data_IF_867599466295
#
_entry.id   IF_867599466295
#
_cell.length_a   1.000
_cell.length_b   1.000
_cell.length_c   1.000
_cell.angle_alpha   90.00
_cell.angle_beta   90.00
_cell.angle_gamma   90.00
#
_symmetry.space_group_name_H-M   'P 1'
#
loop_
_entity.id
_entity.type
_entity.pdbx_description
1 polymer ?
#
# COMPACT_ATOMS: atom_id res chain seq x y z
N UNK A 1 -20.20 -30.15 -1.09
CA UNK A 1 -21.90 -29.03 -1.01
C UNK A 1 -20.62 -27.53 -1.22
N UNK A 2 -21.13 -26.51 -2.17
CA UNK A 2 -20.23 -25.26 -2.46
C UNK A 2 -20.88 -24.50 -1.45
N UNK A 3 -19.84 -23.70 -0.99
CA UNK A 3 -20.10 -22.91 0.17
C UNK A 3 -20.62 -21.33 -0.87
N UNK A 4 -21.32 -20.76 -0.88
CA UNK A 4 -21.91 -19.60 -1.46
C UNK A 4 -20.28 -18.55 -1.41
N UNK A 5 -20.15 -17.87 -2.19
CA UNK A 5 -19.57 -16.14 -1.99
C UNK A 5 -20.12 -15.25 -2.52
N UNK A 6 -20.04 -14.42 -1.88
CA UNK A 6 -20.68 -12.85 -2.25
C UNK A 6 -19.40 -12.01 -2.33
N UNK A 7 -19.23 -11.16 -3.54
CA UNK A 7 -18.25 -10.38 -4.28
C UNK A 7 -18.89 -9.04 -4.17
N UNK A 8 -18.11 -8.13 -3.33
CA UNK A 8 -19.14 -6.83 -3.33
C UNK A 8 -17.54 -5.21 -3.22
N UNK A 9 -18.12 -4.65 -3.47
CA UNK A 9 -17.28 -3.20 -2.77
C UNK A 9 -17.38 -2.66 -1.50
N UNK A 10 -18.46 -2.92 -1.22
CA UNK A 10 -19.02 -2.62 -0.17
C UNK A 10 -18.51 -3.71 1.43
N UNK A 11 -17.43 -3.04 1.96
CA UNK A 11 -17.34 -3.65 3.53
C UNK A 11 -18.37 -3.85 4.06
N UNK A 12 -18.78 -5.61 4.81
CA UNK A 12 -20.25 -5.63 5.43
C UNK A 12 -20.08 -4.77 6.43
N UNK A 13 -21.21 -4.43 6.97
CA UNK A 13 -20.80 -3.59 8.44
C UNK A 13 -20.69 -4.04 9.38
N UNK A 14 -20.65 -5.88 9.58
CA UNK A 14 -20.63 -6.48 10.25
C UNK A 14 -18.81 -7.01 10.82
N UNK A 15 -18.45 -6.94 9.46
CA UNK A 15 -17.28 -7.00 9.10
C UNK A 15 -16.06 -5.59 9.59
N UNK A 16 -16.62 -4.47 9.63
CA UNK A 16 -16.55 -3.15 9.95
C UNK A 16 -16.38 -3.19 11.30
N UNK A 17 -17.77 -3.02 12.13
CA UNK A 17 -17.40 -3.45 13.56
C UNK A 17 -16.83 -4.55 13.91
N UNK A 18 -16.70 -5.97 13.46
CA UNK A 18 -15.55 -6.22 14.38
C UNK A 18 -14.22 -5.97 13.74
N UNK A 19 -13.84 -5.30 13.20
CA UNK A 19 -12.77 -5.06 12.92
C UNK A 19 -12.05 -3.19 14.09
N UNK A 20 -13.35 -2.91 14.45
CA UNK A 20 -13.24 -1.68 15.18
C UNK A 20 -13.20 -2.52 16.81
N UNK A 21 -13.86 -3.36 16.83
CA UNK A 21 -13.72 -3.86 18.25
C UNK A 21 -12.74 -5.07 18.35
N UNK A 22 -11.94 -5.13 17.13
CA UNK A 22 -10.87 -6.59 17.71
C UNK A 22 -11.14 -7.76 17.53
N UNK A 23 -12.32 -7.59 17.16
CA UNK A 23 -12.85 -9.38 17.16
C UNK A 23 -12.52 -10.15 15.88
N UNK A 24 -12.05 -9.35 14.84
CA UNK A 24 -11.47 -9.46 13.29
C UNK A 24 -10.37 -8.43 13.16
N UNK A 25 -8.96 -9.16 12.63
CA UNK A 25 -7.69 -8.70 12.12
C UNK A 25 -7.59 -8.90 10.54
N UNK A 26 -7.21 -7.42 10.27
CA UNK A 26 -6.31 -8.18 8.91
C UNK A 26 -5.58 -8.22 9.01
N UNK A 27 -4.71 -9.72 8.23
CA UNK A 27 -3.72 -9.62 8.01
C UNK A 27 -3.51 -9.92 6.59
N UNK A 28 -2.31 -8.89 5.51
CA UNK A 28 -2.47 -8.94 4.13
C UNK A 28 -3.37 -8.47 3.31
N UNK A 29 -3.99 -9.75 2.72
CA UNK A 29 -4.80 -9.97 1.99
C UNK A 29 -6.21 -10.29 1.98
N UNK A 30 -6.15 -10.64 3.49
CA UNK A 30 -7.37 -11.29 4.34
C UNK A 30 -7.69 -10.89 5.88
N UNK A 31 -8.86 -10.77 5.77
CA UNK A 31 -9.82 -10.70 7.56
C UNK A 31 -9.89 -11.95 7.95
N UNK A 32 -9.45 -12.33 9.55
CA UNK A 32 -10.00 -13.30 10.24
C UNK A 32 -10.42 -13.32 11.54
N UNK A 33 -10.92 -13.91 11.81
CA UNK A 33 -11.46 -14.06 13.38
C UNK A 33 -10.16 -13.96 13.94
N UNK A 34 -10.35 -12.91 15.10
CA UNK A 34 -8.84 -12.57 16.09
C UNK A 34 -8.19 -14.15 16.78
N UNK A 35 -9.49 -14.92 17.22
CA UNK A 35 -9.71 -16.11 17.73
C UNK A 35 -9.52 -16.97 17.58
N UNK A 36 -10.53 -17.57 16.51
CA UNK A 36 -10.62 -18.58 15.70
C UNK A 36 -9.43 -19.12 14.79
N UNK A 37 -8.81 -17.79 13.71
CA UNK A 37 -8.37 -17.70 13.00
C UNK A 37 -8.70 -18.00 11.44
N UNK A 38 -10.54 -17.83 11.76
CA UNK A 38 -11.29 -18.48 10.33
C UNK A 38 -11.43 -17.79 9.71
N UNK A 39 -10.82 -17.18 8.28
CA UNK A 39 -11.03 -16.64 7.36
C UNK A 39 -12.66 -15.77 7.44
N UNK A 40 -12.98 -14.86 7.34
CA UNK A 40 -14.10 -14.00 7.20
C UNK A 40 -13.92 -13.37 5.91
N UNK A 41 -12.99 -12.63 5.39
CA UNK A 41 -13.09 -12.43 3.86
C UNK A 41 -11.73 -11.96 3.08
N UNK A 42 -11.60 -12.12 1.80
CA UNK A 42 -10.34 -11.48 1.24
C UNK A 42 -10.82 -10.33 0.95
N UNK A 43 -9.92 -9.37 0.56
CA UNK A 43 -9.47 -8.34 0.09
C UNK A 43 -9.15 -8.92 -1.43
N UNK A 44 -9.38 -7.53 -2.57
CA UNK A 44 -9.01 -8.16 -4.09
C UNK A 44 -8.83 -6.64 -4.54
N UNK A 45 -8.08 -6.36 -5.33
CA UNK A 45 -8.40 -4.68 -6.19
C UNK A 45 -8.89 -4.88 -7.07
N UNK A 46 -9.66 -4.12 -7.64
CA UNK A 46 -10.87 -4.11 -8.90
C UNK A 46 -9.78 -4.10 -10.01
N UNK A 47 -10.41 -4.71 -11.26
CA UNK A 47 -9.46 -4.93 -12.28
C UNK A 47 -9.64 -3.92 -12.79
N UNK A 48 -9.85 -2.55 -12.70
CA UNK A 48 -9.74 -1.16 -13.54
C UNK A 48 -8.95 -0.31 -12.68
N UNK A 49 -8.51 -0.40 -11.60
CA UNK A 49 -8.09 0.15 -10.60
C UNK A 49 -6.57 1.16 -11.44
N UNK A 50 -6.84 2.29 -11.72
CA UNK A 50 -5.40 3.14 -12.51
C UNK A 50 -3.71 3.41 -11.75
N UNK A 51 -3.23 2.33 -12.43
CA UNK A 51 -1.73 2.34 -11.91
C UNK A 51 -1.09 3.64 -11.62
N UNK A 52 -1.15 4.18 -10.40
CA UNK A 52 -0.26 5.37 -10.21
C UNK A 52 1.08 5.38 -11.13
N UNK A 53 0.60 6.63 -11.98
CA UNK A 53 1.87 7.00 -12.93
C UNK A 53 2.70 7.77 -11.48
N UNK A 54 4.56 7.54 -11.55
CA UNK A 54 4.98 8.54 -10.43
C UNK A 54 5.83 9.33 -11.66
N UNK A 55 5.82 10.59 -11.51
CA UNK A 55 6.87 11.52 -12.23
C UNK A 55 8.07 11.12 -12.06
N UNK A 56 9.21 11.74 -13.03
CA UNK A 56 10.59 11.85 -12.77
C UNK A 56 10.98 12.86 -12.50
N UNK A 57 11.66 12.96 -11.41
CA UNK A 57 12.73 13.66 -10.79
C UNK A 57 14.09 13.01 -10.59
N UNK A 58 14.69 13.36 -9.88
CA UNK A 58 16.26 12.77 -9.69
C UNK A 58 16.90 13.05 -8.32
N UNK A 59 16.02 14.20 -7.72
CA UNK A 59 16.77 14.63 -6.41
C UNK A 59 15.89 14.25 -4.95
N UNK A 60 14.88 13.05 -5.41
CA UNK A 60 13.35 12.95 -4.39
C UNK A 60 13.38 11.17 -3.87
N UNK A 61 14.12 10.61 -4.71
CA UNK A 61 14.25 9.08 -4.52
C UNK A 61 13.73 8.50 -3.03
N UNK A 62 14.25 9.34 -1.73
CA UNK A 62 13.65 8.47 -0.68
C UNK A 62 12.58 9.13 -0.21
N UNK A 63 12.08 10.49 -0.66
CA UNK A 63 11.34 10.91 -0.12
C UNK A 63 9.52 10.74 -0.64
N UNK A 64 9.91 10.38 -1.79
CA UNK A 64 8.18 9.97 -3.00
C UNK A 64 8.51 8.41 -2.95
N UNK A 65 8.80 7.37 -2.39
CA UNK A 65 8.40 6.28 -2.27
C UNK A 65 7.23 5.76 -1.27
N UNK A 66 7.23 6.43 -0.42
CA UNK A 66 6.71 5.83 0.64
C UNK A 66 5.64 6.60 1.50
N UNK A 67 5.52 7.57 1.05
CA UNK A 67 3.53 8.15 0.57
C UNK A 67 2.91 7.98 -0.50
N UNK A 68 2.34 6.78 0.27
CA UNK A 68 1.28 6.03 -0.44
C UNK A 68 0.06 6.71 0.19
N UNK A 69 0.00 8.04 0.11
CA UNK A 69 -1.45 8.94 0.67
C UNK A 69 -1.90 8.82 2.15
N UNK A 70 -1.79 9.47 2.68
CA UNK A 70 -2.77 10.50 3.61
C UNK A 70 -2.03 11.87 3.88
N UNK A 71 -1.66 13.03 3.15
CA UNK A 71 -1.28 14.79 3.66
C UNK A 71 -2.38 14.71 4.84
N UNK A 72 -1.45 14.79 6.36
CA UNK A 72 -2.92 15.07 7.05
C UNK A 72 -2.79 16.70 6.62
N UNK A 73 -3.38 17.61 6.07
CA UNK A 73 -3.17 18.75 6.22
C UNK A 73 -4.16 18.91 7.16
N UNK A 74 -3.68 19.64 7.81
CA UNK A 74 -4.31 20.24 9.95
C UNK A 74 -4.66 21.45 9.02
N UNK A 75 -5.63 21.97 8.83
CA UNK A 75 -6.77 23.25 8.29
C UNK A 75 -6.40 24.17 8.65
N UNK A 76 -5.97 25.15 7.33
CA UNK A 76 -6.03 25.84 7.44
C UNK A 76 -6.17 26.77 5.73
N UNK A 77 -7.20 27.64 5.55
CA UNK A 77 -7.49 28.04 3.89
C UNK A 77 -6.31 28.43 3.29
N UNK A 78 -6.77 27.53 1.81
CA UNK A 78 -5.96 28.66 1.05
C UNK A 78 -6.33 28.58 -0.62
N UNK A 79 -6.86 29.70 -0.61
CA UNK A 79 -7.31 29.89 -2.21
C UNK A 79 -7.14 29.62 -3.11
N UNK A 80 -7.74 28.93 -4.08
CA UNK A 80 -8.31 29.66 -5.34
C UNK A 80 -7.04 30.40 -6.22
N UNK A 81 -6.66 29.66 -7.29
CA UNK A 81 -6.54 30.07 -8.88
C UNK A 81 -4.85 30.63 -9.41
N UNK A 82 -4.58 29.69 -10.09
CA UNK A 82 -4.05 30.43 -11.79
C UNK A 82 -3.69 29.18 -12.78
N UNK A 83 -4.45 28.60 -13.45
CA UNK A 83 -4.57 29.16 -14.79
C UNK A 83 -5.09 28.02 -15.61
N UNK A 84 -6.27 28.80 -16.47
CA UNK A 84 -6.99 28.02 -17.70
C UNK A 84 -8.23 28.50 -17.50
N UNK A 85 -8.07 30.00 -18.03
CA UNK A 85 -7.64 30.37 -19.37
C UNK A 85 -7.76 29.77 -20.72
N UNK A 86 -8.89 28.72 -21.02
CA UNK A 86 -9.57 28.60 -21.66
C UNK A 86 -11.11 28.88 -22.28
N UNK A 87 -11.84 29.09 -20.96
CA UNK A 87 -13.78 29.57 -20.99
C UNK A 87 -13.88 30.38 -20.65
N UNK A 88 -12.98 31.77 -20.79
CA UNK A 88 -13.28 33.10 -20.67
C UNK A 88 -13.48 33.82 -22.23
N UNK A 89 -12.73 33.10 -22.96
CA UNK A 89 -12.65 34.18 -24.59
C UNK A 89 -13.60 33.73 -25.29
N UNK A 90 -15.06 33.12 -24.99
CA UNK A 90 -15.78 32.04 -25.52
C UNK A 90 -17.40 33.32 -25.62
N UNK A 91 -17.88 34.03 -23.73
CA UNK A 91 -19.13 34.52 -23.84
C UNK A 91 -19.39 35.74 -23.18
N UNK A 92 -17.77 36.77 -23.45
CA UNK A 92 -17.52 38.33 -23.20
C UNK A 92 -17.51 39.41 -24.70
N UNK A 93 -17.12 38.63 -25.67
CA UNK A 93 -17.92 39.07 -26.71
C UNK A 93 -18.84 39.54 -27.10
N UNK A 94 -19.21 41.00 -26.69
CA UNK A 94 -20.39 41.84 -27.19
C UNK A 94 -21.89 42.06 -25.87
N UNK A 95 -21.61 42.99 -25.59
CA UNK A 95 -22.38 44.39 -26.10
C UNK A 95 -22.08 45.55 -24.87
N UNK A 96 -21.49 46.71 -25.71
CA UNK A 96 -22.35 48.06 -25.70
C UNK A 96 -21.24 48.65 -26.73
N UNK A 97 -22.32 50.12 -27.25
CA UNK A 97 -22.92 50.65 -27.48
C UNK A 97 -23.26 51.32 -28.80
N UNK A 98 -24.85 51.55 -28.99
CA UNK A 98 -24.96 52.93 -29.07
C UNK A 98 -26.60 53.20 -29.22
N UNK A 99 -27.48 53.11 -28.39
CA UNK A 99 -27.87 54.42 -28.47
C UNK A 99 -29.59 54.34 -29.80
N UNK A 100 -30.73 55.30 -29.81
CA UNK A 100 -31.56 56.40 -28.75
C UNK A 100 -33.18 55.48 -28.74
N UNK A 101 -33.97 55.56 -28.04
CA UNK A 101 -34.29 56.82 -27.00
C UNK A 101 -35.89 56.33 -26.27
N UNK A 102 -36.19 57.40 -24.96
CA UNK A 102 -37.25 57.66 -24.98
C UNK A 102 -38.00 56.36 -23.20
N UNK A 103 -37.72 56.20 -22.48
CA UNK A 103 -37.55 57.99 -21.21
C UNK A 103 -39.57 57.88 -21.03
N UNK A 104 -40.07 57.60 -20.44
CA UNK A 104 -39.93 58.17 -18.76
C UNK A 104 -40.95 57.19 -17.69
N UNK A 105 -40.95 56.93 -16.47
CA UNK A 105 -40.99 58.09 -15.45
C UNK A 105 -40.65 57.36 -14.21
N UNK A 106 -39.90 58.02 -13.40
CA UNK A 106 -39.84 58.21 -12.04
C UNK A 106 -40.67 57.38 -11.18
N UNK A 107 -40.00 56.87 -9.74
CA UNK A 107 -39.24 57.30 -8.89
C UNK A 107 -40.02 57.54 -7.13
N UNK A 108 -39.50 57.33 -6.54
CA UNK A 108 -39.73 57.50 -4.96
C UNK A 108 -39.84 56.20 -4.34
N UNK A 109 -39.43 56.20 -2.76
CA UNK A 109 -39.03 55.45 -1.75
C UNK A 109 -40.43 55.64 -0.72
N UNK A 110 -40.16 54.51 0.03
CA UNK A 110 -41.08 54.41 0.94
C UNK A 110 -42.10 54.07 1.75
N UNK A 111 -42.75 53.48 2.63
CA UNK A 111 -43.11 53.40 3.89
C UNK A 111 -44.59 52.41 3.70
N UNK A 112 -45.31 51.80 4.67
CA UNK A 112 -45.93 50.96 5.07
C UNK A 112 -47.42 50.60 4.59
N UNK A 113 -48.49 49.56 5.25
CA UNK A 113 -48.64 49.18 6.66
C UNK A 113 -49.34 48.11 6.25
N UNK A 114 -49.11 46.51 7.04
CA UNK A 114 -49.75 45.63 7.81
C UNK A 114 -51.40 45.53 7.25
N UNK A 115 -51.46 44.27 6.34
CA UNK A 115 -52.47 43.41 7.14
C UNK A 115 -52.52 42.22 6.51
N UNK A 116 -52.46 40.85 7.24
CA UNK A 116 -52.39 39.48 7.38
C UNK A 116 -53.24 38.60 6.52
N UNK A 117 -52.59 37.84 5.71
CA UNK A 117 -53.47 36.76 5.81
C UNK A 117 -52.62 35.06 5.74
N UNK A 118 -52.36 34.67 6.70
CA UNK A 118 -51.08 33.03 7.28
C UNK A 118 -51.64 32.25 6.33
N UNK A 119 -50.76 31.91 5.72
CA UNK A 119 -50.19 31.03 5.37
C UNK A 119 -49.08 30.27 5.87
N UNK A 120 -49.34 28.92 6.82
CA UNK A 120 -48.16 28.51 7.93
C UNK A 120 -47.14 28.09 7.95
N UNK A 121 -45.92 28.44 8.62
CA UNK A 121 -44.97 28.08 8.84
C UNK A 121 -44.39 26.92 9.42
N UNK A 122 -45.77 25.84 9.73
CA UNK A 122 -45.43 24.83 9.11
C UNK A 122 -44.82 23.71 8.61
N UNK A 123 -44.92 24.24 7.24
CA UNK A 123 -44.25 23.42 6.16
C UNK A 123 -42.97 23.03 5.64
N UNK A 124 -42.69 24.84 6.36
CA UNK A 124 -41.37 25.27 5.69
C UNK A 124 -40.74 24.11 6.83
N UNK A 125 -40.47 24.50 8.49
CA UNK A 125 -40.23 23.74 9.45
C UNK A 125 -39.89 22.45 9.43
N UNK A 126 -41.31 21.74 8.70
CA UNK A 126 -40.86 20.37 8.50
C UNK A 126 -40.43 19.91 7.88
N UNK A 127 -39.99 20.29 6.25
CA UNK A 127 -39.13 20.27 5.19
C UNK A 127 -37.59 20.18 5.41
N UNK A 128 -37.38 21.66 6.28
CA UNK A 128 -35.90 21.84 6.69
C UNK A 128 -35.60 20.81 7.98
N UNK A 129 -36.80 20.29 8.96
CA UNK A 129 -36.33 19.35 9.69
C UNK A 129 -35.98 17.68 9.05
N UNK A 130 -36.52 17.45 7.85
CA UNK A 130 -36.48 16.22 7.05
C UNK A 130 -35.10 16.55 5.88
N UNK A 131 -34.59 17.66 5.84
CA UNK A 131 -33.46 17.61 4.88
C UNK A 131 -32.35 17.69 6.38
N UNK A 132 -32.74 18.55 7.11
CA UNK A 132 -31.56 17.80 8.55
C UNK A 132 -31.34 16.48 8.67
N UNK A 133 -32.11 15.84 8.66
CA UNK A 133 -32.53 14.42 9.06
C UNK A 133 -31.23 13.73 7.74
N UNK A 134 -31.89 14.35 6.59
CA UNK A 134 -31.04 13.16 5.74
C UNK A 134 -30.05 13.46 5.66
N UNK A 135 -29.22 14.81 5.87
CA UNK A 135 -28.02 14.99 5.90
C UNK A 135 -27.04 15.03 7.02
N UNK A 136 -28.08 14.05 8.46
CA UNK A 136 -27.50 13.73 9.47
C UNK A 136 -26.80 12.16 8.97
N UNK A 137 -27.94 11.79 8.42
CA UNK A 137 -27.44 9.97 7.67
C UNK A 137 -27.08 10.19 6.56
N UNK A 138 -27.09 11.01 5.43
CA UNK A 138 -26.01 11.05 5.09
C UNK A 138 -24.38 11.30 5.30
N UNK A 139 -24.47 12.10 6.52
CA UNK A 139 -23.14 12.41 7.41
C UNK A 139 -22.55 11.18 8.30
N UNK A 140 -23.68 10.85 8.36
CA UNK A 140 -23.03 9.33 9.47
C UNK A 140 -22.73 7.96 8.13
N UNK A 141 -23.67 7.92 7.01
CA UNK A 141 -22.85 7.30 5.78
C UNK A 141 -21.81 7.86 5.01
N UNK A 142 -21.33 8.91 5.18
CA UNK A 142 -20.27 9.54 4.76
C UNK A 142 -19.03 9.12 5.82
N UNK A 143 -19.49 9.36 7.30
CA UNK A 143 -18.07 9.15 8.03
C UNK A 143 -18.09 7.62 8.15
N UNK A 144 -18.81 7.01 8.34
CA UNK A 144 -18.76 5.31 8.31
C UNK A 144 -17.94 5.16 6.79
N UNK A 145 -17.84 5.56 5.73
CA UNK A 145 -17.39 5.07 4.71
C UNK A 145 -15.69 5.97 5.16
N UNK A 146 -15.63 7.12 5.62
CA UNK A 146 -13.76 7.34 6.18
C UNK A 146 -13.48 6.60 7.41
N UNK A 147 -14.43 6.02 7.78
CA UNK A 147 -13.83 5.79 9.39
C UNK A 147 -13.61 4.07 9.00
N UNK A 148 -14.29 3.36 7.75
CA UNK A 148 -14.00 2.19 7.51
C UNK A 148 -12.99 1.89 6.97
N UNK A 149 -12.78 2.87 5.98
CA UNK A 149 -11.39 3.06 5.26
C UNK A 149 -10.37 3.23 5.93
N UNK A 150 -10.39 4.65 7.24
CA UNK A 150 -9.60 4.55 8.24
C UNK A 150 -9.13 3.78 9.10
N UNK A 151 -9.74 2.46 8.84
CA UNK A 151 -9.53 1.48 9.85
C UNK A 151 -8.84 0.23 9.18
N UNK A 152 -9.11 0.51 7.83
CA UNK A 152 -8.51 -0.32 6.89
C UNK A 152 -7.02 0.22 6.59
N UNK A 153 -6.35 1.08 6.08
CA UNK A 153 -6.06 2.17 5.95
C UNK A 153 -4.58 2.15 7.10
N UNK A 154 -4.74 2.04 8.05
CA UNK A 154 -3.45 2.37 9.30
C UNK A 154 -2.53 0.78 9.19
N UNK A 155 -2.54 -0.01 8.24
CA UNK A 155 -1.94 -1.04 7.14
C UNK A 155 -1.79 -1.41 5.84
N UNK A 156 -2.09 -0.37 5.28
CA UNK A 156 -2.30 -0.01 3.23
C UNK A 156 -0.66 0.14 3.22
N UNK A 157 0.30 0.65 4.01
CA UNK A 157 1.61 0.94 3.75
C UNK A 157 1.88 -0.14 2.28
N UNK A 158 2.14 0.56 1.19
CA UNK A 158 1.90 -0.25 -0.50
C UNK A 158 2.78 -1.58 0.06
N UNK A 159 1.94 -2.51 0.15
CA UNK A 159 2.64 -3.90 -0.14
C UNK A 159 2.73 -3.94 -1.64
N UNK A 160 4.10 -4.28 -2.14
CA UNK A 160 4.36 -4.33 -3.45
C UNK A 160 3.97 -5.78 -4.01
N UNK A 161 3.17 -6.68 -3.12
CA UNK A 161 2.06 -7.86 -3.80
C UNK A 161 0.95 -7.34 -3.62
N UNK A 162 0.28 -6.43 -3.94
CA UNK A 162 -1.20 -5.86 -3.73
C UNK A 162 -2.27 -6.84 -3.77
N UNK A 163 -1.95 -8.47 -4.67
CA UNK A 163 -2.57 -8.96 -5.64
C UNK A 163 -2.82 -10.52 -4.54
N UNK A 164 -4.07 -10.83 -3.97
CA UNK A 164 -4.71 -11.73 -4.03
C UNK A 164 -4.39 -12.59 -5.58
N UNK A 165 -5.13 -13.62 -5.91
CA UNK A 165 -5.39 -14.41 -7.20
C UNK A 165 -5.84 -13.61 -7.94
N UNK A 166 -5.69 -12.16 -8.34
CA UNK A 166 -6.56 -11.56 -9.26
C UNK A 166 -6.16 -10.77 -10.61
N UNK A 167 -6.62 -10.58 -11.54
CA UNK A 167 -6.72 -10.36 -13.02
C UNK A 167 -5.46 -9.27 -13.41
N UNK A 168 -4.81 -8.45 -12.60
CA UNK A 168 -3.85 -7.79 -12.39
C UNK A 168 -2.34 -8.38 -13.13
N UNK A 169 -2.01 -9.00 -14.00
CA UNK A 169 -1.20 -9.87 -14.87
C UNK A 169 0.76 -9.37 -14.66
N UNK A 170 0.83 -10.28 -15.15
CA UNK A 170 2.53 -9.64 -15.00
C UNK A 170 3.10 -8.73 -15.50
N UNK A 171 1.88 -7.54 -16.14
CA UNK A 171 2.11 -6.23 -16.06
C UNK A 171 2.56 -5.54 -14.82
N UNK A 172 2.03 -5.79 -13.71
CA UNK A 172 2.44 -4.77 -12.64
C UNK A 172 3.80 -5.62 -12.14
N UNK A 173 4.34 -6.64 -12.51
CA UNK A 173 5.21 -7.28 -11.84
C UNK A 173 6.51 -6.95 -12.91
N UNK A 174 6.16 -6.50 -14.17
CA UNK A 174 7.00 -6.13 -15.12
C UNK A 174 7.84 -4.27 -14.83
N UNK A 175 6.17 -4.20 -14.10
CA UNK A 175 6.63 -2.68 -13.94
C UNK A 175 7.38 -2.43 -12.71
N UNK A 176 7.05 -3.39 -12.07
CA UNK A 176 7.79 -3.11 -10.74
C UNK A 176 9.36 -3.46 -10.42
N UNK A 177 9.88 -4.71 -11.47
CA UNK A 177 10.87 -5.27 -11.89
C UNK A 177 11.81 -3.71 -12.77
N UNK A 178 10.54 -3.32 -13.37
CA UNK A 178 11.49 -2.00 -14.12
C UNK A 178 11.89 -1.13 -13.08
N UNK A 179 11.16 -0.38 -12.06
CA UNK A 179 11.59 0.34 -10.90
C UNK A 179 12.65 0.25 -9.96
N UNK A 180 12.75 -1.00 -9.56
CA UNK A 180 13.66 -1.80 -9.13
C UNK A 180 15.38 -2.06 -10.11
N UNK A 181 15.19 -1.93 -11.17
CA UNK A 181 16.09 -2.14 -12.03
C UNK A 181 16.86 -0.60 -12.18
N UNK A 182 15.53 0.71 -12.59
CA UNK A 182 16.09 1.56 -12.05
C UNK A 182 16.73 1.95 -10.82
N UNK A 183 15.90 1.56 -10.08
CA UNK A 183 16.90 2.12 -8.30
C UNK A 183 18.45 1.10 -8.21
N UNK A 184 18.42 0.06 -8.44
CA UNK A 184 19.97 -0.48 -8.75
C UNK A 184 20.39 0.10 -9.42
N UNK A 185 19.92 0.24 -10.51
CA UNK A 185 21.39 1.48 -11.97
C UNK A 185 21.70 2.95 -10.77
N UNK A 186 20.70 3.67 -10.05
CA UNK A 186 20.79 4.66 -9.60
C UNK A 186 22.35 4.10 -8.38
N UNK A 187 21.53 3.29 -7.87
CA UNK A 187 22.09 2.77 -6.54
C UNK A 187 23.82 2.29 -7.08
N UNK A 188 24.01 1.74 -8.46
CA UNK A 188 25.35 0.92 -8.94
C UNK A 188 26.14 2.96 -9.03
N UNK A 189 25.30 3.38 -9.54
CA UNK A 189 26.19 4.99 -10.03
C UNK A 189 26.84 5.15 -8.60
N UNK A 190 26.01 5.33 -7.20
CA UNK A 190 26.68 5.85 -6.12
C UNK A 190 27.74 4.73 -5.85
N UNK A 191 27.60 3.44 -5.57
CA UNK A 191 27.88 2.12 -5.36
C UNK A 191 29.63 1.72 -6.17
N UNK A 192 29.67 2.73 -7.25
CA UNK A 192 30.74 2.87 -8.61
C UNK A 192 31.77 3.47 -7.69
N UNK A 193 31.43 3.95 -6.89
CA UNK A 193 32.66 4.95 -6.20
C UNK A 193 33.03 4.27 -4.92
N UNK A 194 32.89 3.17 -4.42
CA UNK A 194 33.50 2.05 -3.89
C UNK A 194 33.18 0.58 -4.61
N UNK A 195 33.71 0.84 -5.62
CA UNK A 195 33.89 0.05 -7.13
C UNK A 195 33.43 -1.69 -6.72
N UNK A 196 32.33 -1.68 -5.96
CA UNK A 196 30.75 -2.17 -6.84
C UNK A 196 30.02 -2.46 -7.76
N UNK A 197 29.83 -3.17 -8.77
CA UNK A 197 29.00 -3.74 -10.34
C UNK A 197 27.95 -4.50 -9.85
N UNK A 198 26.72 -3.89 -9.88
CA UNK A 198 25.40 -4.79 -9.49
C UNK A 198 25.63 -5.47 -11.49
N UNK A 199 25.03 -6.51 -11.16
CA UNK A 199 25.04 -7.83 -12.64
C UNK A 199 23.53 -7.37 -13.03
N UNK A 200 23.12 -6.26 -14.07
CA UNK A 200 22.13 -6.17 -14.48
C UNK A 200 21.69 -7.30 -16.02
N UNK A 201 22.30 -8.12 -15.66
CA UNK A 201 22.09 -9.35 -17.04
C UNK A 201 20.76 -10.13 -16.45
N UNK A 202 20.84 -10.47 -15.04
CA UNK A 202 19.88 -10.94 -14.77
C UNK A 202 18.49 -10.68 -14.33
N UNK A 203 18.36 -9.14 -14.25
CA UNK A 203 17.01 -8.59 -15.04
C UNK A 203 16.87 -8.65 -16.47
N UNK A 204 17.66 -8.71 -17.26
CA UNK A 204 16.96 -8.88 -18.85
C UNK A 204 16.64 -10.18 -18.78
N UNK A 205 17.28 -11.32 -17.84
CA UNK A 205 16.61 -12.75 -17.85
C UNK A 205 15.14 -12.74 -17.21
N UNK A 206 14.82 -12.24 -15.87
CA UNK A 206 13.63 -11.90 -15.36
C UNK A 206 12.99 -11.21 -16.50
N UNK A 207 13.15 -10.30 -16.69
CA UNK A 207 12.23 -9.61 -18.28
C UNK A 207 11.72 -10.59 -19.24
N UNK A 208 12.32 -11.26 -19.74
CA UNK A 208 12.42 -12.53 -20.61
C UNK A 208 11.19 -13.42 -19.93
N UNK A 209 11.14 -13.74 -18.63
CA UNK A 209 10.57 -14.97 -17.87
C UNK A 209 9.47 -14.44 -17.92
N UNK A 210 9.02 -12.96 -17.37
CA UNK A 210 7.88 -12.10 -17.93
C UNK A 210 7.46 -11.88 -18.58
N UNK A 211 7.91 -11.85 -19.94
CA UNK A 211 7.24 -11.89 -21.04
C UNK A 211 6.63 -13.02 -21.66
N UNK A 212 7.64 -14.18 -21.06
CA UNK A 212 7.13 -15.32 -21.46
C UNK A 212 5.66 -16.10 -20.32
N UNK A 213 5.78 -15.33 -19.43
CA UNK A 213 4.66 -15.71 -18.35
C UNK A 213 3.52 -14.81 -19.59
N UNK A 214 3.21 -13.35 -19.53
CA UNK A 214 2.57 -13.15 -19.98
C UNK A 214 1.88 -13.65 -21.36
N UNK A 215 3.20 -14.33 -22.09
CA UNK A 215 2.00 -14.70 -23.20
C UNK A 215 1.48 -16.21 -22.56
N UNK A 216 1.46 -16.95 -21.33
CA UNK A 216 1.12 -17.97 -21.43
C UNK A 216 -0.22 -17.81 -21.09
N UNK A 217 -0.19 -16.30 -21.00
CA UNK A 217 -1.76 -16.27 -20.01
C UNK A 217 -2.67 -15.48 -21.00
N UNK A 218 -1.99 -15.27 -22.31
CA UNK A 218 -2.94 -14.15 -23.17
C UNK A 218 -2.73 -15.14 -24.56
N UNK A 219 -1.98 -15.88 -24.56
CA UNK A 219 -2.17 -17.27 -26.08
C UNK A 219 -3.69 -17.53 -26.06
N UNK A 220 -4.07 -18.05 -27.54
CA UNK A 220 -5.49 -18.31 -26.93
C UNK A 220 -5.06 -20.18 -27.48
N UNK A 221 -3.77 -20.93 -27.93
CA UNK A 221 -3.68 -22.01 -27.79
C UNK A 221 -2.85 -22.90 -26.68
N UNK A 222 -4.04 -24.10 -25.64
CA UNK A 222 -3.32 -24.60 -24.68
C UNK A 222 -1.53 -24.76 -25.01
N UNK A 223 -1.05 -25.74 -25.71
CA UNK A 223 0.24 -26.27 -25.99
C UNK A 223 1.39 -25.35 -26.05
N UNK A 224 0.56 -23.02 -26.86
CA UNK A 224 1.46 -22.59 -26.72
C UNK A 224 1.48 -21.80 -25.03
N UNK A 225 0.57 -22.09 -24.37
CA UNK A 225 0.31 -21.48 -22.81
C UNK A 225 1.14 -22.19 -22.49
N UNK A 226 1.17 -23.66 -22.10
CA UNK A 226 2.07 -24.87 -21.53
C UNK A 226 3.36 -24.13 -21.77
N UNK A 227 3.68 -24.40 -23.00
CA UNK A 227 5.15 -24.34 -23.64
C UNK A 227 5.77 -22.83 -22.80
N UNK A 228 5.12 -21.86 -22.71
CA UNK A 228 5.51 -20.25 -22.57
C UNK A 228 5.38 -20.25 -20.88
N UNK A 229 4.58 -20.87 -20.10
CA UNK A 229 4.19 -21.35 -18.59
C UNK A 229 5.92 -22.15 -18.30
N UNK A 230 6.19 -23.23 -18.77
CA UNK A 230 7.12 -24.04 -18.27
C UNK A 230 8.66 -23.22 -18.62
N UNK A 231 8.46 -22.39 -19.54
CA UNK A 231 9.89 -21.49 -20.15
C UNK A 231 10.10 -20.66 -18.95
N UNK A 232 8.89 -19.58 -18.73
CA UNK A 232 8.81 -19.03 -17.95
C UNK A 232 9.14 -19.75 -15.89
N UNK A 233 8.94 -20.39 -15.82
CA UNK A 233 8.95 -21.23 -14.83
C UNK A 233 10.57 -21.24 -14.80
N UNK A 234 11.19 -22.03 -15.33
CA UNK A 234 12.46 -22.31 -15.33
C UNK A 234 13.67 -21.23 -14.94
N UNK A 235 12.92 -19.97 -15.82
CA UNK A 235 13.68 -18.96 -15.38
C UNK A 235 13.64 -18.21 -14.42
N UNK A 236 12.28 -18.20 -13.53
CA UNK A 236 12.06 -17.67 -12.15
C UNK A 236 12.96 -18.58 -11.14
N UNK A 237 12.66 -19.82 -11.92
CA UNK A 237 13.63 -20.53 -10.52
C UNK A 237 15.18 -20.24 -10.59
N UNK A 238 15.90 -20.47 -12.07
CA UNK A 238 16.96 -19.69 -11.92
C UNK A 238 17.38 -18.10 -11.04
N UNK A 239 16.26 -17.53 -11.31
CA UNK A 239 16.28 -16.18 -11.11
C UNK A 239 15.84 -16.10 -9.28
N UNK A 240 15.32 -17.19 -8.68
CA UNK A 240 15.16 -17.45 -7.29
C UNK A 240 16.68 -17.75 -6.54
N UNK A 241 17.03 -18.61 -7.11
CA UNK A 241 18.69 -18.98 -6.83
C UNK A 241 19.59 -17.54 -6.63
N UNK A 242 19.72 -16.87 -7.56
CA UNK A 242 20.52 -15.85 -7.81
C UNK A 242 19.80 -14.59 -6.47
N UNK A 243 18.80 -14.50 -6.75
CA UNK A 243 18.36 -13.20 -5.80
C UNK A 243 18.28 -13.96 -4.47
N UNK A 244 18.21 -14.78 -4.36
CA UNK A 244 18.50 -15.49 -3.07
C UNK A 244 20.04 -15.14 -2.37
N UNK A 245 21.11 -15.54 -2.90
CA UNK A 245 22.57 -15.28 -2.87
C UNK A 245 22.83 -13.69 -2.86
N UNK A 246 21.81 -12.88 -3.54
CA UNK A 246 22.30 -11.50 -3.65
C UNK A 246 21.74 -10.67 -2.69
N UNK A 247 20.66 -11.12 -1.90
CA UNK A 247 20.00 -10.69 -1.08
C UNK A 247 20.57 -11.33 0.31
N UNK A 248 21.30 -12.57 0.80
CA UNK A 248 22.10 -13.15 1.54
C UNK A 248 23.04 -12.34 2.11
N UNK A 249 24.04 -11.47 0.58
CA UNK A 249 25.01 -11.13 0.67
C UNK A 249 24.83 -9.37 1.26
N UNK A 250 23.53 -9.04 0.50
CA UNK A 250 22.92 -7.58 0.62
C UNK A 250 23.41 -7.77 2.36
N UNK A 251 22.53 -7.96 2.59
CA UNK A 251 21.73 -8.24 4.29
C UNK A 251 23.25 -8.16 5.26
N UNK A 252 24.08 -9.27 4.91
CA UNK A 252 25.53 -9.72 5.43
C UNK A 252 26.26 -8.22 5.92
N UNK A 253 26.44 -7.25 4.51
CA UNK A 253 26.93 -6.31 4.10
C UNK A 253 26.36 -5.26 4.49
N UNK A 254 24.90 -4.84 5.01
CA UNK A 254 23.66 -4.31 6.07
C UNK A 254 23.95 -2.93 4.68
N UNK A 255 23.84 -3.17 3.74
CA UNK A 255 23.44 -2.78 2.50
C UNK A 255 22.38 -1.56 2.23
N UNK A 256 22.19 -1.04 1.63
CA UNK A 256 20.97 -0.25 1.32
C UNK A 256 20.00 -0.81 0.01
N UNK A 257 20.59 -1.57 -0.51
CA UNK A 257 19.81 -2.37 -1.69
C UNK A 257 19.61 -4.02 -1.34
N UNK A 258 19.18 -4.25 -0.38
CA UNK A 258 19.26 -5.57 0.32
C UNK A 258 17.60 -5.78 0.13
N UNK A 259 16.77 -4.63 0.15
CA UNK A 259 15.13 -4.74 -0.26
C UNK A 259 15.09 -4.63 -1.65
N UNK A 260 15.96 -4.26 -2.83
CA UNK A 260 15.39 -4.33 -3.64
C UNK A 260 15.61 -6.29 -4.31
N UNK A 261 16.33 -6.36 -3.93
CA UNK A 261 16.98 -7.77 -4.49
C UNK A 261 16.22 -9.19 -3.50
N UNK A 262 15.47 -8.63 -2.13
CA UNK A 262 14.61 -9.19 -1.30
C UNK A 262 12.96 -9.33 -2.10
N UNK A 263 12.91 -7.97 -2.54
CA UNK A 263 11.60 -7.87 -3.52
C UNK A 263 11.94 -8.52 -4.40
N UNK A 264 13.14 -8.56 -5.57
CA UNK A 264 13.28 -8.84 -6.56
C UNK A 264 12.99 -10.64 -6.10
N UNK A 265 13.36 -11.50 -5.54
CA UNK A 265 12.65 -12.80 -5.07
C UNK A 265 11.38 -12.88 -4.48
N UNK A 266 11.29 -12.17 -4.16
CA UNK A 266 9.71 -12.21 -3.64
C UNK A 266 8.87 -11.95 -4.98
N UNK A 267 8.72 -11.73 -5.83
CA UNK A 267 8.08 -11.06 -7.27
C UNK A 267 9.23 -12.49 -8.05
N UNK A 268 9.92 -13.26 -7.61
CA UNK A 268 10.10 -14.56 -8.75
C UNK A 268 9.07 -15.93 -7.84
N UNK A 269 8.90 -15.81 -6.28
CA UNK A 269 8.35 -16.72 -6.20
C UNK A 269 6.80 -16.41 -6.87
N UNK A 270 6.29 -15.21 -6.54
CA UNK A 270 4.94 -15.09 -6.97
C UNK A 270 4.89 -15.43 -8.27
N UNK A 271 5.59 -14.64 -9.26
CA UNK A 271 5.61 -15.29 -10.71
C UNK A 271 5.84 -16.58 -10.80
N UNK A 272 6.64 -17.35 -10.40
CA UNK A 272 6.59 -18.58 -10.52
C UNK A 272 5.13 -19.76 -10.23
N UNK A 273 4.97 -19.32 -8.78
CA UNK A 273 3.55 -20.04 -8.25
C UNK A 273 2.68 -20.06 -9.38
N UNK A 274 2.32 -18.62 -9.60
CA UNK A 274 1.70 -18.09 -10.82
C UNK A 274 1.37 -18.84 -12.29
N UNK A 275 2.83 -19.18 -12.64
CA UNK A 275 3.18 -19.75 -13.89
C UNK A 275 2.41 -21.37 -13.64
N UNK A 276 2.85 -22.20 -12.23
CA UNK A 276 2.19 -23.36 -12.13
C UNK A 276 0.35 -23.16 -12.03
N UNK A 277 -0.05 -22.71 -11.51
CA UNK A 277 -1.78 -21.94 -11.49
C UNK A 277 -2.30 -22.00 -12.76
N UNK A 278 -1.39 -21.29 -14.10
CA UNK A 278 -1.95 -21.40 -15.27
C UNK A 278 -1.72 -23.12 -15.81
N UNK A 279 -0.62 -23.45 -15.21
CA UNK A 279 -1.04 -24.97 -15.81
C UNK A 279 -1.87 -26.10 -15.14
N UNK A 280 -2.41 -25.38 -13.92
CA UNK A 280 -3.21 -26.05 -13.11
C UNK A 280 -2.91 -27.24 -12.78
N UNK A 281 -1.66 -26.85 -11.71
CA UNK A 281 -0.81 -27.47 -11.07
C UNK A 281 -0.95 -26.98 -9.58
N UNK A 282 -2.03 -26.65 -9.02
CA UNK A 282 -2.16 -26.09 -7.57
C UNK A 282 -1.62 -26.58 -6.18
N UNK A 283 -1.16 -28.19 -6.26
CA UNK A 283 -0.68 -28.07 -4.97
C UNK A 283 1.14 -28.50 -5.13
N UNK A 284 1.52 -27.95 -6.71
CA UNK A 284 2.74 -27.41 -7.05
C UNK A 284 2.46 -25.96 -6.37
N UNK A 285 1.57 -25.22 -6.91
CA UNK A 285 1.50 -23.74 -6.61
C UNK A 285 1.77 -23.43 -5.39
N UNK A 286 0.85 -24.12 -4.94
CA UNK A 286 0.54 -24.30 -2.91
C UNK A 286 2.29 -24.08 -2.09
N UNK A 287 2.90 -25.32 -2.60
CA UNK A 287 3.68 -25.88 -2.30
C UNK A 287 5.21 -24.85 -2.27
N UNK A 288 4.93 -24.27 -3.99
CA UNK A 288 6.04 -22.89 -4.17
C UNK A 288 5.37 -21.55 -3.27
N UNK A 289 4.53 -21.51 -2.80
CA UNK A 289 3.80 -20.37 -1.78
C UNK A 289 4.32 -20.94 -0.73
N UNK A 290 4.05 -21.77 0.14
CA UNK A 290 4.80 -21.93 0.99
C UNK A 290 5.82 -21.92 1.30
N UNK A 291 6.99 -22.65 0.65
CA UNK A 291 8.54 -22.35 0.33
C UNK A 291 8.89 -20.83 0.28
N UNK A 292 8.02 -20.26 -0.57
CA UNK A 292 8.42 -18.99 -0.81
C UNK A 292 8.38 -18.17 0.06
N UNK A 293 7.34 -18.40 1.20
CA UNK A 293 6.80 -17.68 2.37
C UNK A 293 7.63 -17.92 3.54
N UNK A 294 8.15 -19.14 4.05
CA UNK A 294 9.34 -19.50 4.64
C UNK A 294 10.57 -18.72 4.21
N UNK A 295 11.05 -18.85 3.12
CA UNK A 295 12.29 -17.99 2.80
C UNK A 295 12.68 -16.86 3.28
N UNK A 296 11.44 -16.23 2.35
CA UNK A 296 11.37 -14.54 2.36
C UNK A 296 10.94 -14.12 3.78
N UNK A 297 9.95 -14.72 4.70
CA UNK A 297 10.35 -14.13 5.87
C UNK A 297 11.26 -13.93 6.19
N UNK A 298 12.39 -15.24 6.77
CA UNK A 298 13.71 -15.27 7.12
C UNK A 298 13.93 -14.19 7.05
N UNK A 299 14.40 -13.62 6.08
CA UNK A 299 15.07 -12.59 5.72
C UNK A 299 14.62 -11.35 5.54
N UNK A 300 13.43 -10.86 5.52
CA UNK A 300 12.56 -10.19 5.80
C UNK A 300 13.10 -9.42 7.49
N UNK A 301 12.82 -10.50 8.13
CA UNK A 301 13.46 -10.75 9.42
C UNK A 301 14.70 -10.23 9.79
N UNK A 302 15.43 -10.85 9.11
CA UNK A 302 17.10 -10.64 9.40
C UNK A 302 17.07 -9.14 9.40
N UNK A 303 16.20 -8.42 8.00
CA UNK A 303 16.52 -7.56 7.23
C UNK A 303 16.09 -6.01 8.23
N UNK A 304 14.54 -6.45 8.65
CA UNK A 304 14.02 -5.78 9.62
C UNK A 304 14.66 -5.60 11.11
N UNK A 305 15.54 -6.70 11.53
CA UNK A 305 16.22 -6.43 12.90
C UNK A 305 17.58 -5.95 12.59
N UNK A 306 18.22 -5.84 11.36
CA UNK A 306 19.34 -4.40 10.75
C UNK A 306 18.50 -3.34 10.94
N UNK A 307 17.23 -2.99 10.23
CA UNK A 307 16.91 -1.96 10.34
C UNK A 307 16.34 -1.20 11.54
N UNK A 308 15.73 -2.07 12.77
CA UNK A 308 15.25 -1.68 13.95
C UNK A 308 16.66 -1.31 15.05
N UNK A 309 18.21 -1.54 14.10
CA UNK A 309 19.21 -0.61 14.71
C UNK A 309 19.70 -1.20 16.26
N UNK A 310 20.73 -0.98 16.67
CA UNK A 310 21.15 -1.73 17.94
C UNK A 310 20.51 -0.75 19.12
N UNK A 311 19.61 0.83 18.59
CA UNK A 311 19.11 1.32 19.49
C UNK A 311 17.89 1.56 19.01
N UNK A 312 16.70 1.08 18.81
CA UNK A 312 15.29 0.98 18.24
C UNK A 312 14.71 2.48 19.09
N UNK A 313 14.88 2.73 20.58
CA UNK A 313 14.96 4.12 20.60
C UNK A 313 14.53 4.88 19.56
N UNK A 314 16.16 5.16 18.67
CA UNK A 314 15.72 6.53 17.56
C UNK A 314 14.68 6.75 17.11
N UNK A 315 13.45 5.54 16.82
CA UNK A 315 12.02 5.54 16.15
C UNK A 315 11.19 6.41 17.14
N UNK A 316 11.62 6.82 17.98
CA UNK A 316 10.63 7.31 19.31
C UNK A 316 11.12 8.56 19.62
N UNK A 317 11.66 9.20 18.74
CA UNK A 317 12.19 10.71 19.00
C UNK A 317 10.98 11.62 19.29
N UNK A 318 10.72 12.54 19.58
CA UNK A 318 10.11 13.80 19.05
C UNK A 318 9.78 14.03 18.45
N UNK A 319 10.98 14.50 17.18
CA UNK A 319 10.60 14.69 15.91
C UNK A 319 9.73 13.97 14.77
N UNK A 320 9.59 13.14 15.36
CA UNK A 320 8.23 11.68 14.42
C UNK A 320 7.12 11.75 15.06
N UNK A 321 7.09 12.62 15.87
CA UNK A 321 5.67 12.51 16.67
C UNK A 321 4.47 12.59 15.48
N UNK A 322 3.16 11.87 15.99
CA UNK A 322 2.30 11.78 14.59
C UNK A 322 2.73 11.12 13.11
N UNK A 323 3.96 10.74 12.91
CA UNK A 323 4.21 9.96 12.24
C UNK A 323 4.52 8.69 12.55
N UNK A 324 5.63 8.51 13.57
CA UNK A 324 5.83 6.88 14.12
C UNK A 324 5.37 7.20 15.40
N UNK A 325 4.65 6.17 15.98
CA UNK A 325 4.31 6.12 17.74
C UNK A 325 4.84 4.43 18.13
N UNK A 326 4.72 4.30 19.33
CA UNK A 326 4.83 3.13 19.81
C UNK A 326 4.20 2.04 19.32
N UNK A 327 2.46 2.34 18.93
CA UNK A 327 1.80 1.40 18.64
C UNK A 327 2.42 0.69 17.05
N UNK A 328 2.95 1.50 16.43
CA UNK A 328 3.45 1.39 15.27
C UNK A 328 4.90 0.65 14.93
N UNK A 329 5.22 0.77 15.97
CA UNK A 329 6.83 -0.18 16.50
C UNK A 329 6.07 -0.96 17.15
N UNK A 330 5.45 -1.11 17.78
CA UNK A 330 5.16 -2.64 18.35
C UNK A 330 4.40 -3.51 17.56
N UNK A 331 3.67 -3.00 16.40
CA UNK A 331 3.49 -3.91 15.37
C UNK A 331 4.38 -5.05 14.86
N UNK A 332 5.54 -4.12 14.51
CA UNK A 332 7.07 -4.76 14.06
C UNK A 332 7.42 -5.69 14.96
N UNK A 333 7.37 -5.20 16.38
CA UNK A 333 7.83 -6.48 17.03
C UNK A 333 6.97 -7.53 16.81
N UNK A 334 5.69 -7.22 16.94
CA UNK A 334 4.39 -8.60 17.19
C UNK A 334 4.46 -9.44 15.98
N UNK A 335 5.09 -8.64 14.88
CA UNK A 335 5.24 -9.78 13.54
C UNK A 335 6.23 -10.78 14.02
N UNK A 336 7.57 -10.25 14.27
CA UNK A 336 8.84 -10.74 15.12
C UNK A 336 8.26 -11.90 15.87
N UNK A 337 7.89 -11.62 17.64
CA UNK A 337 7.23 -12.13 18.31
C UNK A 337 5.54 -11.58 18.43
N UNK A 338 4.88 -12.49 18.26
CA UNK A 338 3.27 -11.95 18.60
C UNK A 338 2.67 -12.06 20.24
N UNK A 339 4.10 -12.46 20.77
CA UNK A 339 3.53 -12.32 22.62
C UNK A 339 4.05 -10.96 22.89
N UNK A 340 4.49 -10.34 22.17
CA UNK A 340 4.56 -8.50 22.69
C UNK A 340 3.49 -7.97 22.70
N UNK A 341 3.22 -6.91 23.45
CA UNK A 341 2.72 -6.46 23.65
C UNK A 341 3.09 -4.82 23.68
N UNK A 342 2.17 -3.12 23.71
CA UNK A 342 2.63 -2.30 23.71
C UNK A 342 3.67 -2.00 25.12
N UNK A 343 3.11 -2.68 26.22
CA UNK A 343 4.07 -2.44 27.44
C UNK A 343 5.51 -3.14 27.14
N UNK A 344 4.75 -4.04 26.77
CA UNK A 344 6.63 -4.75 26.67
C UNK A 344 7.53 -4.21 25.88
N UNK A 345 7.07 -3.66 24.84
CA UNK A 345 8.12 -2.87 23.68
C UNK A 345 8.44 -1.60 24.56
N UNK A 346 7.67 -0.88 24.77
CA UNK A 346 8.01 0.06 26.11
C UNK A 346 8.89 0.04 26.90
N UNK A 347 8.93 -1.23 27.30
CA UNK A 347 10.03 -1.48 28.64
C UNK A 347 11.31 -2.31 27.90
N UNK A 348 11.09 -2.69 26.69
CA UNK A 348 12.23 -2.85 25.99
C UNK A 348 13.28 -1.43 25.98
N UNK A 349 12.16 -0.73 25.26
CA UNK A 349 12.71 0.60 24.65
C UNK A 349 13.24 1.73 25.79
N UNK A 350 12.87 1.07 27.24
CA UNK A 350 12.68 2.32 28.06
C UNK A 350 14.68 2.48 28.67
N UNK A 351 15.73 1.44 28.40
CA UNK A 351 17.19 1.92 28.46
C UNK A 351 17.44 2.97 27.60
N UNK A 352 16.48 2.64 26.19
CA UNK A 352 17.11 3.31 25.28
C UNK A 352 17.17 4.82 25.29
N UNK A 353 15.86 4.76 25.42
CA UNK A 353 14.92 6.33 25.64
C UNK A 353 15.97 7.13 26.87
N UNK A 354 16.08 6.43 27.70
CA UNK A 354 17.27 6.80 28.91
C UNK A 354 18.78 7.42 28.33
N UNK A 355 19.58 6.10 27.67
CA UNK A 355 20.62 6.20 27.16
C UNK A 355 20.55 7.14 25.99
N UNK A 356 19.93 7.79 24.90
CA UNK A 356 19.46 8.78 24.57
C UNK A 356 19.48 10.41 24.78
N UNK A 357 18.73 10.35 26.16
CA UNK A 357 18.99 11.67 27.08
C UNK A 357 19.81 11.70 27.44
N UNK A 358 21.21 11.03 28.01
CA UNK A 358 22.36 11.40 28.55
C UNK A 358 22.61 11.37 27.38
N UNK A 359 23.06 11.04 26.67
CA UNK A 359 23.74 11.61 24.78
C UNK A 359 22.93 11.58 23.64
N UNK A 360 22.46 12.92 23.41
CA UNK A 360 21.50 12.90 22.44
C UNK A 360 22.20 12.49 20.95
N UNK A 361 23.41 12.49 20.87
CA UNK A 361 23.88 11.86 19.50
C UNK A 361 24.37 10.40 19.78
N UNK A 362 24.67 9.75 20.77
CA UNK A 362 24.94 8.81 20.21
C UNK A 362 24.20 7.36 19.63
N UNK A 363 23.01 8.13 19.49
CA UNK A 363 22.44 6.86 19.05
C UNK A 363 22.32 6.91 17.58
N UNK A 364 23.24 8.07 16.77
CA UNK A 364 23.21 8.06 15.45
C UNK A 364 24.75 7.05 14.92
N UNK A 365 25.44 6.64 15.68
CA UNK A 365 26.87 5.68 15.99
C UNK A 365 25.50 4.28 16.33
N UNK A 366 24.71 3.99 16.20
CA UNK A 366 24.12 2.64 15.89
C UNK A 366 22.96 2.56 15.05
N UNK A 367 23.22 3.45 13.93
CA UNK A 367 22.16 3.66 12.69
C UNK A 367 23.57 2.57 11.91
N UNK A 368 22.81 1.63 11.14
CA UNK A 368 23.61 0.62 10.09
C UNK A 368 23.75 1.29 8.77
N UNK A 369 25.03 1.09 7.58
CA UNK A 369 24.74 1.42 6.58
C UNK A 369 23.53 1.15 5.80
N UNK A 370 22.94 0.84 5.75
CA UNK A 370 21.49 0.46 5.57
C UNK A 370 20.37 1.48 5.68
N UNK A 371 20.38 2.39 6.55
CA UNK A 371 20.31 3.66 6.77
C UNK A 371 20.89 4.68 6.72
N UNK A 372 22.22 4.78 7.05
CA UNK A 372 22.91 6.02 6.97
C UNK A 372 24.25 5.93 6.67
N UNK A 373 25.64 6.15 5.39
CA UNK A 373 26.47 5.83 5.44
C UNK A 373 26.91 7.62 4.95
N UNK A 374 27.63 7.27 6.00
CA UNK A 374 28.71 9.03 5.29
C UNK A 374 29.20 9.93 4.61
N UNK A 375 29.79 8.47 3.79
CA UNK A 375 30.00 9.05 2.33
C UNK A 375 28.61 9.60 1.56
N UNK A 376 27.32 9.39 1.80
CA UNK A 376 26.46 10.02 1.12
C UNK A 376 26.06 11.07 1.52
N UNK A 377 25.98 11.90 2.41
CA UNK A 377 25.63 12.88 3.25
C UNK A 377 26.76 14.27 2.73
N UNK A 378 26.12 14.69 1.64
CA UNK A 378 26.79 15.96 0.85
C UNK A 378 27.17 17.06 2.40
N UNK A 379 28.49 17.54 2.49
CA UNK A 379 29.42 17.84 3.49
C UNK A 379 30.11 19.12 3.03
N UNK A 380 31.06 20.14 3.52
CA UNK A 380 31.73 20.70 3.21
C UNK A 380 32.93 20.05 3.44
N UNK A 381 34.36 20.92 3.48
CA UNK A 381 35.61 20.09 2.96
C UNK A 381 35.97 18.95 3.89
N UNK A 382 35.25 19.23 5.32
CA UNK A 382 35.64 18.57 6.47
C UNK A 382 35.01 17.23 6.75
N UNK A 383 33.56 16.98 5.71
CA UNK A 383 33.14 15.65 5.69
C UNK A 383 31.56 16.15 6.79
N UNK A 384 31.26 15.24 6.80
CA UNK A 384 29.84 15.87 7.46
C UNK A 384 29.73 15.72 9.01
N UNK A 385 28.99 16.94 9.46
CA UNK A 385 29.07 17.06 10.61
C UNK A 385 28.31 16.37 11.51
N UNK A 386 28.18 16.23 12.92
CA UNK A 386 27.27 15.07 13.82
C UNK A 386 25.66 16.29 13.19
N UNK A 387 25.56 17.38 13.04
CA UNK A 387 24.22 18.01 12.59
C UNK A 387 23.63 17.51 11.42
N UNK A 388 24.64 17.43 10.11
CA UNK A 388 24.38 16.97 9.14
C UNK A 388 23.58 15.43 8.71
N UNK A 389 24.71 14.70 9.69
CA UNK A 389 23.72 13.16 9.61
C UNK A 389 22.79 13.36 9.96
N UNK A 390 22.45 14.24 11.70
CA UNK A 390 21.52 13.90 12.23
C UNK A 390 20.56 14.23 11.75
N UNK A 391 20.35 15.55 10.88
CA UNK A 391 19.28 15.68 9.80
C UNK A 391 19.15 14.93 8.77
N UNK A 392 19.97 13.95 8.34
CA UNK A 392 19.89 13.49 7.87
C UNK A 392 19.26 11.69 7.63
N UNK A 393 19.55 11.46 9.18
CA UNK A 393 18.46 10.21 10.00
C UNK A 393 17.37 10.91 9.92
N UNK A 394 16.90 12.09 10.23
CA UNK A 394 15.53 12.07 10.69
C UNK A 394 15.34 12.15 9.02
N UNK A 395 15.23 12.59 8.26
CA UNK A 395 14.53 12.42 6.90
C UNK A 395 14.42 10.73 6.41
N UNK A 396 15.66 9.89 6.74
CA UNK A 396 15.75 8.98 6.69
C UNK A 396 15.04 7.82 7.17
N UNK A 397 14.64 7.84 8.44
CA UNK A 397 14.03 7.02 9.84
C UNK A 397 12.81 6.82 9.52
N UNK A 398 11.76 7.48 8.83
CA UNK A 398 10.71 7.68 8.46
C UNK A 398 10.40 6.58 7.65
N UNK A 399 10.65 6.82 6.29
CA UNK A 399 10.81 6.01 5.41
C UNK A 399 11.47 4.82 5.34
N UNK A 400 12.54 4.15 6.63
CA UNK A 400 13.17 2.98 6.66
C UNK A 400 11.89 2.34 7.85
N UNK A 401 11.31 3.09 8.32
CA UNK A 401 10.44 2.25 8.74
C UNK A 401 9.05 2.37 8.29
N UNK A 402 8.46 2.66 7.29
CA UNK A 402 7.55 2.27 6.15
C UNK A 402 7.96 1.56 5.61
N UNK A 403 9.73 0.83 5.10
CA UNK A 403 10.00 0.05 4.17
C UNK A 403 9.88 -1.29 5.06
N UNK A 404 10.04 -1.43 6.62
CA UNK A 404 9.88 -2.03 7.46
C UNK A 404 8.09 -2.66 7.20
N UNK A 405 7.21 -2.02 7.11
CA UNK A 405 6.23 -2.51 7.36
C UNK A 405 5.33 -2.31 5.60
N UNK A 406 6.17 -2.17 4.84
CA UNK A 406 6.13 -2.94 3.96
C UNK A 406 6.50 -3.98 3.24
N UNK A 407 7.53 -4.42 3.71
CA UNK A 407 8.37 -5.99 3.88
C UNK A 407 7.47 -6.67 4.36
N UNK A 408 7.49 -6.55 5.78
CA UNK A 408 6.04 -7.33 6.63
C UNK A 408 4.84 -7.57 5.92
N UNK A 409 3.96 -6.72 5.18
CA UNK A 409 3.15 -6.62 4.55
C UNK A 409 3.07 -7.31 3.29
N UNK A 410 4.10 -7.14 2.70
CA UNK A 410 4.25 -8.36 1.47
C UNK A 410 4.79 -9.71 1.97
N UNK A 411 5.50 -9.94 3.51
CA UNK A 411 4.72 -11.23 3.46
C UNK A 411 3.59 -11.53 3.88
N UNK A 412 3.04 -10.84 4.93
CA UNK A 412 1.17 -11.06 5.18
C UNK A 412 1.01 -11.74 4.18
N UNK A 413 0.93 -10.97 3.01
CA UNK A 413 0.48 -11.32 1.70
C UNK A 413 0.69 -12.48 0.83
N UNK A 414 2.04 -12.79 1.03
CA UNK A 414 2.76 -13.99 0.40
C UNK A 414 2.07 -15.16 0.92
N UNK A 415 1.40 -15.45 2.63
CA UNK A 415 1.22 -16.03 3.31
C UNK A 415 -0.31 -16.30 3.13
N UNK A 416 -0.83 -14.58 2.14
CA UNK A 416 -2.23 -14.78 2.57
C UNK A 416 -2.88 -15.39 1.01
N UNK A 417 -1.93 -15.89 0.09
CA UNK A 417 -1.72 -16.37 -1.36
C UNK A 417 -2.09 -17.68 -1.02
N UNK A 418 -1.84 -18.62 -0.18
CA UNK A 418 -1.66 -19.94 0.36
C UNK A 418 -3.24 -20.17 1.14
N UNK A 419 -3.75 -19.08 1.47
CA UNK A 419 -5.31 -19.07 1.85
C UNK A 419 -5.94 -18.91 0.60
N UNK A 420 -6.00 -18.23 -0.37
CA UNK A 420 -6.86 -18.38 -1.33
C UNK A 420 -6.47 -19.75 -2.38
N UNK A 421 -5.28 -20.14 -2.40
CA UNK A 421 -5.41 -21.59 -3.09
C UNK A 421 -6.16 -22.62 -2.36
N UNK A 422 -5.81 -22.38 -0.94
CA UNK A 422 -6.62 -23.65 -0.11
C UNK A 422 -8.32 -23.25 -0.07
N UNK A 423 -8.80 -22.16 -0.08
CA UNK A 423 -10.21 -21.77 -0.32
C UNK A 423 -10.91 -22.05 -1.33
N UNK A 424 -9.71 -22.15 -2.74
CA UNK A 424 -10.33 -22.21 -3.95
C UNK A 424 -9.86 -23.54 -4.36
N UNK A 425 -9.60 -24.36 -3.35
CA UNK A 425 -9.66 -26.12 -3.16
C UNK A 425 -10.68 -26.49 -2.56
N UNK A 426 -11.38 -26.10 -1.21
CA UNK A 426 -12.34 -25.93 -0.44
C UNK A 426 -13.30 -26.11 -1.28
N UNK A 427 -13.58 -24.78 -1.90
CA UNK A 427 -14.54 -24.28 -2.63
C UNK A 427 -14.86 -25.10 -3.94
N UNK A 428 -14.29 -26.11 -4.53
CA UNK A 428 -14.13 -26.24 -5.63
C UNK A 428 -14.10 -25.15 -6.82
N UNK A 429 -13.71 -24.21 -6.64
CA UNK A 429 -13.51 -23.11 -8.25
C UNK A 429 -11.95 -22.95 -8.28
N UNK A 430 -11.73 -23.61 -9.52
CA UNK A 430 -11.06 -23.56 -10.54
C UNK A 430 -9.95 -21.66 -10.77
N UNK A 431 -8.72 -21.86 -11.23
CA UNK A 431 -8.11 -20.52 -10.62
C UNK A 431 -8.76 -19.38 -11.90
N UNK A 432 -9.20 -19.54 -13.00
CA UNK A 432 -9.81 -18.75 -14.01
C UNK A 432 -10.75 -18.27 -13.82
N UNK A 433 -11.82 -19.27 -12.75
CA UNK A 433 -13.26 -19.12 -12.03
C UNK A 433 -12.89 -18.18 -11.02
N UNK A 434 -11.94 -18.43 -10.37
CA UNK A 434 -11.77 -17.38 -9.17
C UNK A 434 -11.58 -16.07 -9.70
N UNK A 435 -9.83 -16.16 -10.35
CA UNK A 435 -9.65 -15.03 -10.80
C UNK A 435 -11.00 -13.75 -11.48
N UNK A 436 -12.11 -14.62 -12.14
CA UNK A 436 -13.39 -14.18 -12.91
C UNK A 436 -14.06 -13.32 -11.85
N UNK A 437 -14.13 -13.63 -10.57
CA UNK A 437 -14.58 -13.19 -9.32
C UNK A 437 -14.95 -11.10 -9.70
N UNK A 438 -15.54 -10.92 -9.88
CA UNK A 438 -16.21 -9.30 -9.96
C UNK A 438 -17.55 -9.32 -9.56
N UNK A 439 -17.95 -8.36 -8.49
CA UNK A 439 -19.48 -8.06 -8.08
C UNK A 439 -20.39 -8.00 -9.47
N UNK A 440 -21.45 -8.91 -9.25
CA UNK A 440 -22.63 -8.54 -10.26
C UNK A 440 -23.62 -7.62 -10.85
N UNK A 441 -23.75 -6.91 -9.49
CA UNK A 441 -25.16 -6.25 -9.08
C UNK A 441 -23.89 -5.14 -8.50
N UNK A 442 -23.12 -4.64 -8.41
CA UNK A 442 -22.35 -3.62 -8.02
C UNK A 442 -22.05 -2.39 -9.20
N UNK A 443 -22.08 -1.52 -9.13
CA UNK A 443 -20.89 -0.73 -9.67
C UNK A 443 -20.01 -0.12 -8.86
N UNK A 444 -18.87 -0.03 -9.16
CA UNK A 444 -17.57 0.33 -8.44
C UNK A 444 -18.12 1.62 -8.02
N UNK A 445 -17.52 1.79 -7.08
CA UNK A 445 -17.90 3.34 -6.29
C UNK A 445 -16.62 4.15 -6.77
N UNK A 446 -16.98 5.22 -7.23
CA UNK A 446 -15.62 6.32 -7.06
C UNK A 446 -14.75 6.36 -6.31
N UNK A 447 -13.14 6.05 -6.47
CA UNK A 447 -12.47 5.62 -5.40
C UNK A 447 -12.67 4.27 -4.80
N UNK A 448 -13.51 3.70 -5.13
CA UNK A 448 -13.11 2.18 -4.20
C UNK A 448 -12.12 1.73 -5.27
N UNK A 449 -10.77 1.74 -4.15
CA UNK A 449 -9.50 0.49 -4.29
C UNK A 449 -9.49 -0.92 -3.98
N UNK A 450 -10.62 -1.48 -3.61
CA UNK A 450 -10.62 -2.58 -3.03
C UNK A 450 -12.59 -3.07 -3.12
N UNK A 451 -12.48 -4.40 -3.54
CA UNK A 451 -13.74 -5.45 -3.43
C UNK A 451 -13.40 -6.85 -2.42
N UNK A 452 -14.41 -7.35 -1.83
CA UNK A 452 -14.32 -8.09 -1.07
C UNK A 452 -15.07 -9.56 -1.09
N UNK A 453 -14.62 -10.24 -1.32
CA UNK A 453 -15.23 -12.07 -1.52
C UNK A 453 -15.20 -12.53 -0.41
N UNK A 454 -16.77 -12.23 0.14
CA UNK A 454 -17.09 -12.59 1.84
C UNK A 454 -17.96 -14.09 1.31
N UNK A 455 -17.31 -15.30 2.42
CA UNK A 455 -17.73 -16.95 2.19
C UNK A 455 -19.20 -16.71 3.06
N UNK A 456 -20.15 -17.26 2.29
CA UNK A 456 -21.53 -17.28 3.70
C UNK A 456 -21.30 -17.57 5.28
N UNK A 457 -20.18 -18.85 5.35
CA UNK A 457 -19.61 -19.25 6.54
C UNK A 457 -17.96 -18.93 6.80
N UNK A 458 -17.77 -18.66 7.56
CA UNK A 458 -16.38 -18.18 7.79
C UNK A 458 -15.56 -19.59 7.27
N UNK A 459 -14.04 -19.94 6.30
CA UNK A 459 -13.67 -20.79 6.33
C UNK A 459 -12.68 -21.17 7.84
N UNK A 460 -12.59 -22.42 7.90
CA UNK A 460 -11.56 -23.07 8.58
C UNK A 460 -10.33 -23.52 7.65
N UNK A 461 -9.37 -22.63 7.47
CA UNK A 461 -8.54 -23.31 6.78
C UNK A 461 -6.98 -23.37 7.65
N UNK A 462 -6.43 -24.69 7.06
CA UNK A 462 -5.30 -24.69 7.45
C UNK A 462 -4.35 -23.69 8.00
N UNK A 463 -3.77 -23.36 9.28
CA UNK A 463 -2.73 -22.34 9.46
C UNK A 463 -1.70 -22.42 8.69
N UNK A 464 -1.11 -21.27 7.72
CA UNK A 464 -0.07 -21.17 7.21
C UNK A 464 1.13 -21.09 8.68
N UNK A 465 1.74 -21.65 9.29
CA UNK A 465 2.45 -21.85 10.30
C UNK A 465 2.95 -20.43 10.22
#
# INVERSE_FOLDING_TARGET
MTIPLTVTFTLASWIAKGLQDGTFVRVGGVIIDATSKHIVTWLREPNNSPIPALSSSPNNLLNLVFSGANLVASGANAAVTRQGLADVNGRLGGVEQTSLGNIAVSGVNLIGTVANAAISGKGFADVNGRLGGIENQLGEIGQNLQLTQGILQVTTAASVLNLGVSVMGFAVIAQRLNELEKRLKQAEELLNKVNRKIDLSFYANFRAAIELAVNAFTMTKPENRRSSALQAINRFLEAEHIYTEYTDIEIEQKSQIADEYLLTLSLAYLAEARCYLELEEHDTALRRFQEGARVIRSRIQKYVDLLLTSNPGAYLQPQFKGQIDLRRLTRIYQWIDPTLDENSVFDLQRENLFKMAQDPNKWLDSLPAAILTRVEVQAGWFGPSQDDLKQEAYKRLPQVFELMESMIETNLRFESYQTELQAMSQLGIGFHDWLKLTPSTEVQPDGAELMYIIPSKPLELQPSI
#
